data_IF_386057594985
#
_entry.id   IF_386057594985
#
_cell.length_a   1.000
_cell.length_b   1.000
_cell.length_c   1.000
_cell.angle_alpha   90.00
_cell.angle_beta   90.00
_cell.angle_gamma   90.00
#
_symmetry.space_group_name_H-M   'P 1'
#
loop_
_entity.id
_entity.type
_entity.pdbx_description
1 polymer ?
#
# COMPACT_ATOMS: atom_id res chain seq x y z
N UNK A 1 29.27 6.84 -0.02
CA UNK A 1 28.73 7.26 -1.05
C UNK A 1 27.64 8.06 -0.48
N UNK A 2 27.76 9.51 -0.72
CA UNK A 2 26.66 10.61 -0.02
C UNK A 2 25.34 10.45 -0.42
N UNK A 3 24.40 10.66 1.17
CA UNK A 3 22.90 10.32 0.63
C UNK A 3 22.39 11.48 0.06
N UNK A 4 22.54 11.54 -1.42
CA UNK A 4 21.82 12.86 -1.51
C UNK A 4 20.33 12.74 -1.73
N UNK A 5 19.55 13.35 -0.56
CA UNK A 5 18.49 13.57 -0.59
C UNK A 5 17.76 14.13 -1.39
N UNK A 6 16.57 13.63 -1.59
CA UNK A 6 15.65 14.06 -2.84
C UNK A 6 14.35 15.85 -2.42
N UNK A 7 14.95 16.44 -2.42
CA UNK A 7 13.91 17.86 -2.39
C UNK A 7 12.62 17.93 -2.63
N UNK A 8 11.61 17.84 -1.98
CA UNK A 8 10.00 17.43 -1.95
C UNK A 8 9.51 19.01 -1.21
N UNK A 9 8.61 19.65 -2.08
CA UNK A 9 7.93 20.50 -1.52
C UNK A 9 6.11 20.49 -1.38
N UNK A 10 5.69 20.15 0.15
CA UNK A 10 4.03 19.81 0.39
C UNK A 10 3.54 20.94 1.29
N UNK A 11 2.45 21.30 0.55
CA UNK A 11 2.19 22.80 1.87
C UNK A 11 2.92 24.24 1.84
N UNK A 12 3.85 24.21 0.64
CA UNK A 12 4.42 24.99 0.37
C UNK A 12 5.84 25.54 1.53
N UNK A 13 6.05 24.28 1.92
CA UNK A 13 6.99 23.34 3.06
C UNK A 13 8.06 22.69 2.37
N UNK A 14 8.97 22.98 2.10
CA UNK A 14 9.98 22.26 2.00
C UNK A 14 10.25 21.14 2.49
N UNK A 15 10.99 19.80 2.06
CA UNK A 15 11.39 18.68 3.13
C UNK A 15 12.34 18.19 1.90
N UNK A 16 13.68 17.50 2.83
CA UNK A 16 15.02 16.58 2.38
C UNK A 16 13.92 15.23 2.02
N UNK A 17 14.14 13.97 1.69
CA UNK A 17 13.82 13.08 1.95
C UNK A 17 15.19 11.59 1.72
N UNK A 18 15.07 11.27 2.60
CA UNK A 18 16.19 10.77 2.00
C UNK A 18 15.66 9.12 1.96
N UNK A 19 15.63 8.27 0.95
CA UNK A 19 14.99 7.07 0.78
C UNK A 19 15.88 6.58 -0.65
N UNK A 20 16.46 5.33 -0.22
CA UNK A 20 17.39 4.42 -1.20
C UNK A 20 16.49 3.38 -1.73
N UNK A 21 15.26 3.14 -2.03
CA UNK A 21 14.40 1.79 -2.62
C UNK A 21 13.29 2.67 -3.12
N UNK A 22 13.02 4.17 -3.50
CA UNK A 22 12.59 4.82 -4.91
C UNK A 22 13.43 5.57 -5.32
N UNK A 23 13.04 5.58 -6.38
CA UNK A 23 13.56 6.83 -7.88
C UNK A 23 13.18 8.39 -7.40
N UNK A 24 13.77 9.47 -7.49
CA UNK A 24 13.34 10.70 -7.70
C UNK A 24 12.40 10.78 -8.06
N UNK A 25 11.83 10.31 -9.03
CA UNK A 25 10.89 10.79 -10.09
C UNK A 25 9.21 10.14 -8.95
N UNK A 26 9.47 9.38 -8.65
CA UNK A 26 7.97 7.91 -8.04
C UNK A 26 8.46 8.89 -6.19
N UNK A 27 9.23 9.41 -5.84
CA UNK A 27 8.93 10.39 -4.38
C UNK A 27 8.46 11.87 -4.91
N UNK A 28 8.92 12.00 -6.05
CA UNK A 28 7.96 13.53 -6.50
C UNK A 28 6.58 13.18 -6.78
N UNK A 29 6.12 11.65 -7.46
CA UNK A 29 4.89 11.83 -7.71
C UNK A 29 3.64 11.05 -6.37
N UNK A 30 4.86 10.54 -5.43
CA UNK A 30 3.93 10.43 -3.92
C UNK A 30 3.78 11.76 -3.73
N UNK A 31 4.52 12.75 -3.56
CA UNK A 31 4.73 14.08 -3.07
C UNK A 31 3.53 14.60 -3.51
N UNK A 32 3.01 14.89 -4.36
CA UNK A 32 2.22 15.49 -5.19
C UNK A 32 0.69 14.80 -4.74
N UNK A 33 0.52 13.29 -4.71
CA UNK A 33 -0.80 12.62 -4.26
C UNK A 33 -0.80 12.79 -3.00
N UNK A 34 0.36 13.24 -1.99
CA UNK A 34 0.15 13.60 -0.74
C UNK A 34 -0.61 15.16 -0.65
N UNK A 35 -0.17 15.95 -1.64
CA UNK A 35 -0.44 17.39 -1.67
C UNK A 35 -2.09 17.10 -2.22
N UNK A 36 -2.32 16.63 -3.31
CA UNK A 36 -3.44 16.31 -3.54
C UNK A 36 -4.45 15.91 -2.53
N UNK A 37 -3.96 14.71 -1.25
CA UNK A 37 -5.22 14.21 -0.73
C UNK A 37 -5.26 15.56 0.87
N UNK A 38 -4.21 16.17 0.89
CA UNK A 38 -4.35 16.89 1.67
C UNK A 38 -5.13 18.33 1.65
N UNK A 39 -5.30 18.65 0.34
CA UNK A 39 -6.57 19.47 -0.30
C UNK A 39 -7.65 19.27 -0.17
N UNK A 40 -7.33 17.81 -0.64
CA UNK A 40 -9.65 17.46 -1.09
C UNK A 40 -9.53 16.94 0.67
N UNK A 41 -8.78 16.91 1.89
CA UNK A 41 -9.44 16.39 3.05
C UNK A 41 -9.39 18.20 3.58
N UNK A 42 -8.73 18.96 3.56
CA UNK A 42 -9.16 20.45 3.82
C UNK A 42 -10.55 20.73 3.45
N UNK A 43 -10.84 20.80 1.92
CA UNK A 43 -11.98 20.84 1.45
C UNK A 43 -13.38 19.95 2.12
N UNK A 44 -12.92 19.32 2.35
CA UNK A 44 -14.56 18.09 2.81
C UNK A 44 -14.10 18.28 4.08
N UNK A 45 -13.11 18.26 5.32
CA UNK A 45 -13.38 18.81 6.95
C UNK A 45 -13.39 19.88 6.63
N UNK A 46 -13.55 20.73 6.53
CA UNK A 46 -13.12 22.41 6.53
C UNK A 46 -12.11 22.89 7.93
N UNK A 47 -10.97 22.12 8.49
CA UNK A 47 -10.11 21.83 9.23
C UNK A 47 -9.25 22.29 8.24
N UNK A 48 -8.52 23.69 8.84
CA UNK A 48 -7.46 25.33 8.33
C UNK A 48 -6.21 24.57 9.15
N UNK A 49 -6.09 23.68 9.84
CA UNK A 49 -4.98 23.73 10.48
C UNK A 49 -3.69 22.52 10.23
N UNK A 50 -3.07 22.89 9.47
CA UNK A 50 -2.32 22.14 8.12
C UNK A 50 -1.22 20.59 9.12
N UNK A 51 -1.22 20.86 10.54
CA UNK A 51 -0.75 19.85 11.63
C UNK A 51 -2.02 18.62 11.75
N UNK A 52 -3.40 19.47 11.89
CA UNK A 52 -4.25 18.35 12.24
C UNK A 52 -4.61 17.82 10.71
N UNK A 53 -4.66 18.35 9.87
CA UNK A 53 -4.93 17.13 8.17
C UNK A 53 -3.90 16.72 7.98
N UNK A 54 -2.38 16.75 8.65
CA UNK A 54 -1.28 15.85 8.61
C UNK A 54 -1.27 14.71 8.93
N UNK A 55 -1.69 14.95 10.21
CA UNK A 55 -1.84 13.94 11.30
C UNK A 55 -3.45 12.68 10.78
N UNK A 56 -4.14 13.45 10.47
CA UNK A 56 -5.48 12.40 9.75
C UNK A 56 -5.56 11.92 8.41
N UNK A 57 -4.37 12.89 7.47
CA UNK A 57 -4.35 11.97 6.11
C UNK A 57 -3.11 10.52 6.75
N UNK A 58 -2.26 11.13 7.41
CA UNK A 58 -1.48 9.53 7.80
C UNK A 58 -1.93 8.82 8.68
N UNK A 59 -3.13 9.23 9.15
CA UNK A 59 -4.43 7.76 9.60
C UNK A 59 -4.97 7.71 8.28
N UNK A 60 -5.57 8.22 7.30
CA UNK A 60 -5.96 7.96 6.96
C UNK A 60 -5.21 6.87 5.73
N UNK A 61 -4.28 7.07 5.49
CA UNK A 61 -3.20 6.27 4.97
C UNK A 61 -2.45 5.05 5.21
N UNK A 62 -2.54 4.68 6.84
CA UNK A 62 -2.31 3.89 7.56
C UNK A 62 -3.53 2.66 7.57
N UNK A 63 -4.74 3.18 7.49
CA UNK A 63 -6.41 2.33 7.19
C UNK A 63 -6.12 1.72 5.90
N UNK A 64 -5.73 2.77 4.63
CA UNK A 64 -5.71 2.21 3.63
C UNK A 64 -4.67 0.92 3.29
N UNK A 65 -3.36 1.41 4.05
CA UNK A 65 -2.63 0.12 4.26
C UNK A 65 -2.64 -0.83 4.83
N UNK A 66 -3.34 -0.93 6.05
CA UNK A 66 -3.97 -2.10 6.64
C UNK A 66 -5.18 -3.24 5.78
N UNK A 67 -6.14 -2.38 5.04
CA UNK A 67 -7.19 -2.92 4.32
C UNK A 67 -6.43 -3.82 3.43
N UNK A 68 -5.19 -3.00 2.58
CA UNK A 68 -4.47 -3.70 1.25
C UNK A 68 -3.90 -4.59 2.44
N UNK A 69 -2.99 -4.90 2.88
CA UNK A 69 -2.69 -6.17 3.73
C UNK A 69 -3.30 -6.93 4.06
N UNK A 70 -4.64 -6.83 4.54
CA UNK A 70 -5.95 -7.61 4.69
C UNK A 70 -6.06 -8.55 3.71
N UNK A 71 -6.22 -7.85 2.52
CA UNK A 71 -6.28 -8.09 1.03
C UNK A 71 -5.18 -9.17 0.67
N UNK A 72 -4.17 -8.99 0.49
CA UNK A 72 -3.05 -9.51 0.25
C UNK A 72 -3.26 -10.69 1.05
N UNK A 73 -3.15 -11.02 2.42
CA UNK A 73 -3.15 -11.86 3.49
C UNK A 73 -4.19 -13.18 3.06
N UNK A 74 -5.62 -12.63 2.88
CA UNK A 74 -6.66 -13.15 2.16
C UNK A 74 -6.89 -13.66 0.78
N UNK A 75 -5.74 -12.58 -0.31
CA UNK A 75 -5.42 -13.46 -1.39
C UNK A 75 -4.46 -14.62 -1.31
N UNK A 76 -3.52 -14.96 -0.94
CA UNK A 76 -2.76 -15.83 -0.56
C UNK A 76 -3.36 -16.82 0.03
N UNK A 77 -4.30 -16.88 1.04
CA UNK A 77 -5.24 -17.86 2.00
C UNK A 77 -6.04 -18.35 0.81
N UNK A 78 -6.29 -17.63 -0.08
CA UNK A 78 -7.31 -18.68 -1.00
C UNK A 78 -6.74 -18.84 -2.11
N UNK A 79 -5.47 -18.26 -2.94
CA UNK A 79 -4.25 -19.60 -3.45
C UNK A 79 -4.26 -20.62 -2.85
N UNK A 80 -3.83 -20.59 -1.56
CA UNK A 80 -3.71 -21.78 -1.30
C UNK A 80 -4.49 -22.60 -0.93
N UNK A 81 -6.02 -22.31 -0.22
CA UNK A 81 -7.12 -23.31 -0.52
C UNK A 81 -7.09 -23.85 -1.88
N UNK A 82 -7.11 -23.41 -2.91
CA UNK A 82 -7.49 -23.53 -4.32
C UNK A 82 -6.08 -24.67 -4.81
N UNK A 83 -5.19 -24.26 -4.05
CA UNK A 83 -3.81 -25.24 -4.45
C UNK A 83 -3.94 -26.45 -3.64
N UNK A 84 -4.64 -26.19 -2.66
CA UNK A 84 -4.87 -27.61 -1.73
C UNK A 84 -5.79 -28.13 -2.45
N UNK A 85 -7.05 -27.80 -2.77
CA UNK A 85 -8.42 -28.13 -4.10
C UNK A 85 -7.90 -29.14 -5.22
N UNK A 86 -6.54 -28.66 -5.47
CA UNK A 86 -5.94 -28.90 -6.41
C UNK A 86 -4.86 -30.33 -6.75
N UNK A 87 -4.41 -30.16 -5.46
CA UNK A 87 -3.84 -31.03 -5.05
C UNK A 87 -4.58 -32.78 -4.47
N UNK A 88 -5.50 -32.26 -4.01
CA UNK A 88 -6.36 -33.45 -3.32
C UNK A 88 -7.55 -34.08 -4.89
N UNK A 89 -7.63 -33.21 -5.66
CA UNK A 89 -8.29 -34.05 -7.15
C UNK A 89 -7.20 -34.77 -8.19
N UNK A 90 -6.04 -33.97 -7.79
CA UNK A 90 -4.58 -35.11 -8.78
C UNK A 90 -4.66 -35.97 -7.37
N UNK A 91 -5.15 -36.24 -6.25
CA UNK A 91 -4.08 -37.74 -5.48
C UNK A 91 -5.77 -38.30 -5.92
N UNK A 92 -6.78 -37.81 -5.72
CA UNK A 92 -8.28 -38.74 -6.40
C UNK A 92 -7.95 -39.65 -7.38
N UNK A 93 -7.43 -38.57 -8.89
CA UNK A 93 -7.06 -38.96 -10.17
C UNK A 93 -6.35 -40.20 -10.33
N UNK A 94 -5.21 -39.80 -9.45
CA UNK A 94 -3.73 -40.84 -9.05
C UNK A 94 -4.43 -41.71 -8.39
N UNK A 95 -5.20 -42.31 -7.26
CA UNK A 95 -5.72 -43.17 -6.52
C UNK A 95 -5.91 -44.67 -7.31
N UNK A 96 -5.33 -45.53 -7.12
CA UNK A 96 -5.63 -46.39 -8.13
C UNK A 96 -6.80 -47.14 -8.09
N UNK A 97 -7.21 -47.27 -9.42
CA UNK A 97 -8.75 -48.11 -9.58
C UNK A 97 -8.71 -49.45 -9.03
N UNK A 98 -9.39 -49.36 -7.63
CA UNK A 98 -9.46 -50.58 -7.05
C UNK A 98 -10.81 -51.80 -7.60
N UNK A 99 -9.61 -52.61 -8.57
CA UNK A 99 -10.14 -53.56 -9.43
C UNK A 99 -11.01 -54.37 -8.23
N UNK A 100 -12.45 -54.88 -9.09
CA UNK A 100 -12.82 -55.86 -8.17
C UNK A 100 -11.82 -57.07 -7.60
#
# INVERSE_FOLDING_TARGET
MARQGVPIEIRRRKFELHRTDLDELTIHAVAQKVEKRLLELEATSGIIDSSKLGILLALDIACDMEKLQGRLDHGDQGLEARLETMIVALEKGLAPAKKP
#
